data_IF_209449817955
#
_entry.id   IF_209449817955
#
_cell.length_a   1.000
_cell.length_b   1.000
_cell.length_c   1.000
_cell.angle_alpha   90.00
_cell.angle_beta   90.00
_cell.angle_gamma   90.00
#
_symmetry.space_group_name_H-M   'P 1'
#
loop_
_entity.id
_entity.type
_entity.pdbx_description
1 polymer ?
#
# COMPACT_ATOMS: atom_id res chain seq x y z
N UNK A 1 12.39 1.13 -2.90
CA UNK A 1 11.71 -0.09 -2.25
C UNK A 1 10.58 0.95 -1.57
N UNK A 2 9.10 0.40 -1.43
CA UNK A 2 8.13 1.10 -0.85
C UNK A 2 8.22 0.40 0.27
N UNK A 3 8.37 1.04 1.33
CA UNK A 3 8.59 0.22 3.03
C UNK A 3 7.21 0.46 3.50
N UNK A 4 6.51 -1.43 3.56
CA UNK A 4 5.25 -1.40 3.45
C UNK A 4 5.31 -1.68 5.18
N UNK A 5 6.28 -1.29 5.85
CA UNK A 5 6.35 -1.25 7.62
C UNK A 5 5.51 -0.33 8.18
N UNK A 6 5.13 0.65 7.12
CA UNK A 6 4.24 1.90 7.83
C UNK A 6 2.82 1.18 7.08
N UNK A 7 2.26 0.46 6.83
CA UNK A 7 1.39 -0.63 6.54
C UNK A 7 0.95 -1.18 7.51
N UNK A 8 2.12 -2.57 7.80
CA UNK A 8 1.95 -3.34 8.40
C UNK A 8 1.26 -2.37 10.26
N UNK A 9 1.23 -1.31 10.41
CA UNK A 9 0.81 -0.74 11.30
C UNK A 9 1.71 -0.94 12.49
N UNK A 10 2.87 -0.65 12.90
CA UNK A 10 4.41 -0.92 13.45
C UNK A 10 4.84 -2.26 13.68
N UNK A 11 4.03 -3.15 13.20
CA UNK A 11 4.82 -4.79 13.06
C UNK A 11 5.77 -4.72 12.19
N UNK A 12 6.85 -5.36 12.59
CA UNK A 12 7.61 -6.18 11.78
C UNK A 12 7.43 -7.00 10.95
N UNK A 13 7.46 -6.92 9.45
CA UNK A 13 7.10 -8.12 8.70
C UNK A 13 8.34 -8.63 8.16
N UNK A 14 8.15 -9.85 8.04
CA UNK A 14 9.23 -10.58 8.05
C UNK A 14 8.92 -11.80 6.33
N UNK A 15 9.85 -11.28 5.19
CA UNK A 15 9.95 -11.90 4.17
C UNK A 15 9.86 -13.71 3.97
N UNK A 16 9.06 -14.56 3.48
CA UNK A 16 8.92 -15.82 3.84
C UNK A 16 8.84 -16.54 2.44
N UNK A 17 8.66 -15.94 1.65
CA UNK A 17 8.77 -16.70 -0.04
C UNK A 17 8.77 -15.34 -0.75
N UNK A 18 9.01 -14.99 -1.80
CA UNK A 18 9.29 -14.17 -3.18
C UNK A 18 9.70 -14.58 -4.24
N UNK A 19 8.50 -14.30 -4.96
CA UNK A 19 8.79 -14.46 -6.40
C UNK A 19 8.76 -13.28 -7.09
N UNK A 20 9.53 -12.83 -7.71
CA UNK A 20 9.89 -11.76 -8.68
C UNK A 20 8.82 -11.99 -10.05
N UNK A 21 8.18 -10.60 -10.24
CA UNK A 21 7.25 -10.73 -11.45
C UNK A 21 7.56 -9.89 -12.96
N UNK A 22 8.02 -10.67 -13.49
CA UNK A 22 8.41 -9.37 -14.91
C UNK A 22 9.96 -8.72 -14.83
N UNK A 23 9.86 -7.90 -15.49
CA UNK A 23 11.37 -7.24 -15.58
C UNK A 23 11.36 -6.13 -14.76
N UNK A 24 10.94 -5.46 -13.91
CA UNK A 24 10.83 -4.03 -13.13
C UNK A 24 11.71 -4.92 -11.39
N UNK A 25 12.41 -4.39 -11.26
CA UNK A 25 13.13 -5.04 -9.86
C UNK A 25 11.98 -4.96 -8.69
N UNK A 26 11.10 -4.30 -8.77
CA UNK A 26 9.93 -3.74 -7.92
C UNK A 26 9.08 -4.67 -7.90
N UNK A 27 8.67 -5.47 -9.06
CA UNK A 27 7.90 -6.36 -9.20
C UNK A 27 8.00 -7.39 -8.56
N UNK A 28 6.93 -8.00 -7.49
CA UNK A 28 7.18 -9.54 -6.73
C UNK A 28 5.69 -9.91 -6.45
N UNK A 29 5.64 -10.74 -6.25
CA UNK A 29 4.92 -11.42 -4.99
C UNK A 29 5.51 -12.07 -3.85
N UNK A 30 5.40 -11.55 -2.62
CA UNK A 30 5.50 -11.67 -1.25
C UNK A 30 5.03 -12.15 -0.60
N UNK A 31 5.51 -13.58 0.18
CA UNK A 31 4.77 -13.97 1.42
C UNK A 31 5.28 -13.14 2.71
N UNK A 32 4.49 -12.79 3.62
CA UNK A 32 5.37 -11.61 4.72
C UNK A 32 4.12 -12.33 5.94
N UNK A 33 5.27 -13.08 6.46
CA UNK A 33 4.58 -12.95 8.04
C UNK A 33 4.38 -11.83 9.19
N UNK A 34 3.43 -11.63 9.65
CA UNK A 34 3.68 -10.51 10.38
C UNK A 34 3.63 -10.81 11.81
N UNK A 35 4.83 -10.56 12.06
CA UNK A 35 5.01 -10.67 13.79
C UNK A 35 4.57 -9.57 14.64
N UNK A 36 3.52 -10.21 15.38
CA UNK A 36 2.69 -9.28 16.19
C UNK A 36 3.48 -9.37 17.22
N UNK A 37 4.23 -8.30 17.77
CA UNK A 37 4.65 -8.34 19.46
C UNK A 37 3.89 -9.12 21.01
N UNK A 38 2.86 -9.41 20.18
CA UNK A 38 1.70 -9.96 21.48
C UNK A 38 2.41 -11.93 21.94
N UNK A 39 2.30 -11.18 23.18
CA UNK A 39 3.15 -12.63 24.09
C UNK A 39 1.80 -13.94 24.23
N UNK A 40 1.27 -14.12 22.88
CA UNK A 40 0.39 -15.07 22.71
C UNK A 40 0.35 -16.01 21.59
N UNK A 41 0.90 -17.14 21.63
CA UNK A 41 2.01 -17.90 21.07
C UNK A 41 1.08 -18.78 19.84
N UNK A 42 -0.05 -18.87 19.19
CA UNK A 42 -0.96 -19.28 18.61
C UNK A 42 -0.89 -18.71 17.18
N UNK A 43 -0.98 -17.83 17.05
CA UNK A 43 -1.67 -17.19 15.30
C UNK A 43 -0.88 -16.61 14.97
N UNK A 44 0.04 -17.21 13.72
CA UNK A 44 0.63 -17.01 12.70
C UNK A 44 -0.34 -16.22 11.65
N UNK A 45 -0.23 -14.61 11.59
CA UNK A 45 -0.73 -14.32 10.19
C UNK A 45 0.54 -13.99 9.24
N UNK A 46 -0.43 -14.32 8.22
CA UNK A 46 0.61 -14.38 6.79
C UNK A 46 0.13 -13.34 6.07
N UNK A 47 0.69 -12.42 5.48
CA UNK A 47 -0.23 -11.62 4.18
C UNK A 47 0.69 -12.38 2.72
N UNK A 48 0.09 -12.28 1.85
CA UNK A 48 0.35 -12.57 0.71
C UNK A 48 -0.08 -10.91 -0.37
N UNK A 49 1.11 -10.38 -0.63
CA UNK A 49 0.96 -9.20 -1.00
C UNK A 49 2.05 -9.03 -2.55
N UNK A 50 1.30 -8.31 -3.30
CA UNK A 50 1.65 -8.48 -5.42
C UNK A 50 2.27 -6.98 -5.31
N UNK A 51 3.28 -6.70 -5.66
CA UNK A 51 3.63 -5.07 -6.01
C UNK A 51 3.94 -4.86 -7.57
N UNK A 52 3.38 -4.41 -8.50
CA UNK A 52 3.78 -3.78 -9.70
C UNK A 52 4.23 -2.55 -10.54
N UNK A 53 4.61 -2.27 -10.92
CA UNK A 53 5.36 -0.98 -11.80
C UNK A 53 5.71 -1.26 -12.80
N UNK A 54 4.71 -0.26 -13.32
CA UNK A 54 5.13 -0.02 -15.22
C UNK A 54 4.88 1.16 -15.76
N UNK A 55 4.88 1.57 -16.95
CA UNK A 55 4.70 2.79 -17.48
C UNK A 55 3.45 4.09 -16.79
N UNK A 56 2.51 2.88 -17.01
CA UNK A 56 0.88 3.45 -16.18
C UNK A 56 1.16 4.26 -14.67
N UNK A 57 1.80 3.40 -13.99
CA UNK A 57 1.94 3.59 -12.38
C UNK A 57 2.42 1.90 -11.35
N UNK A 58 2.14 2.60 -10.12
CA UNK A 58 2.64 1.58 -9.02
C UNK A 58 1.57 0.99 -8.57
N UNK A 59 1.60 -0.33 -8.63
CA UNK A 59 0.02 -0.92 -7.62
C UNK A 59 1.01 -1.54 -6.35
N UNK A 60 0.51 -1.40 -5.47
CA UNK A 60 0.44 -2.82 -4.05
C UNK A 60 -1.10 -3.40 -3.52
N UNK A 61 -1.03 -4.28 -3.65
CA UNK A 61 -2.48 -5.15 -3.27
C UNK A 61 -1.79 -6.19 -2.80
N UNK A 62 -2.74 -6.79 -1.33
CA UNK A 62 -2.20 -7.42 -0.67
C UNK A 62 -3.50 -8.50 0.10
N UNK A 63 -3.61 -9.16 0.72
CA UNK A 63 -4.05 -9.86 1.44
C UNK A 63 -3.66 -11.02 2.62
N UNK A 64 -4.43 -10.65 4.02
CA UNK A 64 -4.15 -11.76 4.93
C UNK A 64 -4.35 -13.32 4.78
N UNK A 65 -3.64 -13.95 4.78
CA UNK A 65 -3.68 -15.44 4.68
C UNK A 65 -3.58 -15.96 6.11
N UNK A 66 -4.23 -17.62 5.83
CA UNK A 66 -4.20 -17.99 6.97
C UNK A 66 -2.83 -19.68 6.54
N UNK A 67 -2.48 -19.95 7.62
CA UNK A 67 -1.04 -20.66 7.21
C UNK A 67 -1.56 -22.38 6.11
N UNK A 68 -2.73 -22.50 7.08
CA UNK A 68 -3.49 -23.90 6.94
C UNK A 68 -4.25 -23.44 4.92
N UNK A 69 -4.42 -22.52 4.64
CA UNK A 69 -4.80 -22.02 3.00
C UNK A 69 -3.17 -22.07 2.45
N UNK A 70 -2.34 -21.49 2.53
CA UNK A 70 -1.14 -21.34 2.36
C UNK A 70 -0.35 -23.11 1.79
N UNK A 71 -0.84 -23.55 2.81
CA UNK A 71 -0.41 -24.94 2.79
C UNK A 71 -0.73 -26.08 1.79
N UNK A 72 -2.35 -25.79 1.96
CA UNK A 72 -3.36 -26.40 1.16
C UNK A 72 -3.24 -26.35 -0.42
N UNK A 73 -2.95 -24.82 -0.96
CA UNK A 73 -2.36 -24.23 -2.44
C UNK A 73 -1.27 -25.11 -2.60
N UNK A 74 0.10 -25.27 -1.73
CA UNK A 74 0.94 -25.85 -1.69
C UNK A 74 1.47 -27.23 -2.08
N UNK A 75 0.26 -28.01 -1.56
CA UNK A 75 0.13 -29.04 -1.81
C UNK A 75 -0.45 -29.49 -3.16
N UNK A 76 -0.81 -28.30 -3.90
CA UNK A 76 -1.15 -28.89 -5.22
C UNK A 76 -2.85 -28.53 -5.59
N UNK A 77 -3.71 -28.93 -4.31
CA UNK A 77 -4.80 -28.57 -4.44
C UNK A 77 -5.63 -27.33 -5.02
N UNK A 78 -6.85 -27.26 -4.93
CA UNK A 78 -7.49 -26.09 -5.92
C UNK A 78 -7.50 -24.71 -5.04
N UNK A 79 -6.88 -23.86 -5.02
CA UNK A 79 -6.79 -22.57 -4.65
C UNK A 79 -8.19 -21.90 -4.74
N UNK A 80 -8.78 -21.86 -5.11
CA UNK A 80 -10.36 -21.39 -5.60
C UNK A 80 -11.37 -21.08 -4.43
N UNK A 81 -10.75 -22.11 -3.77
CA UNK A 81 -11.53 -22.19 -2.59
C UNK A 81 -11.17 -21.14 -1.48
N UNK A 82 -10.01 -20.43 -1.37
CA UNK A 82 -8.86 -19.98 -0.61
C UNK A 82 -9.63 -18.48 -0.44
N UNK A 83 -10.08 -17.99 0.84
CA UNK A 83 -11.10 -17.05 0.84
C UNK A 83 -10.18 -15.68 1.07
N UNK A 84 -9.90 -14.83 -0.10
CA UNK A 84 -9.39 -13.62 0.34
C UNK A 84 -10.28 -12.21 0.13
N UNK A 85 -9.79 -11.15 1.20
CA UNK A 85 -10.20 -10.07 1.13
C UNK A 85 -9.01 -9.30 0.66
N UNK A 86 -8.94 -8.74 -0.37
CA UNK A 86 -7.53 -7.83 -0.90
C UNK A 86 -8.07 -6.58 -0.46
N UNK A 87 -7.07 -5.72 -0.43
CA UNK A 87 -6.76 -4.56 0.03
C UNK A 87 -5.45 -3.78 -0.92
N UNK A 88 -5.65 -3.01 -1.69
CA UNK A 88 -4.16 -1.94 -2.20
C UNK A 88 -4.48 -0.52 -2.38
N UNK A 89 -3.38 -0.27 -3.28
CA UNK A 89 -3.49 1.25 -3.84
C UNK A 89 -2.83 0.91 -5.27
N UNK A 90 -3.10 1.85 -5.95
CA UNK A 90 -2.60 2.15 -7.31
C UNK A 90 -2.21 3.65 -7.41
N UNK A 91 -0.87 4.01 -7.63
CA UNK A 91 -0.67 5.31 -8.06
C UNK A 91 0.26 5.62 -9.52
N UNK A 92 -0.92 6.59 -9.96
CA UNK A 92 -0.51 7.16 -11.26
C UNK A 92 -0.19 8.28 -11.00
N UNK A 93 1.26 8.30 -12.14
CA UNK A 93 1.49 9.38 -12.29
C UNK A 93 0.55 10.87 -13.10
N UNK A 94 0.96 12.16 -12.76
CA UNK A 94 -0.68 12.55 -12.81
C UNK A 94 0.25 14.51 -13.58
N UNK A 95 0.45 14.67 -14.44
CA UNK A 95 0.88 16.00 -15.07
C UNK A 95 -0.34 17.38 -14.53
N UNK A 96 -0.09 17.92 -13.66
CA UNK A 96 -1.20 19.37 -13.51
C UNK A 96 -0.37 20.52 -13.94
N UNK A 97 -1.44 20.94 -15.18
CA UNK A 97 -1.45 22.17 -15.90
C UNK A 97 -2.06 23.09 -14.48
N UNK A 98 -1.09 24.28 -14.09
CA UNK A 98 -1.25 25.27 -13.45
C UNK A 98 -2.17 26.61 -14.33
N UNK A 99 -3.26 26.30 -13.90
CA UNK A 99 -4.64 27.02 -14.56
C UNK A 99 -4.47 28.26 -13.52
N UNK A 100 -3.21 28.96 -13.13
CA UNK A 100 -2.90 29.87 -12.65
C UNK A 100 -3.08 31.40 -13.65
N UNK A 101 -3.88 32.16 -14.22
CA UNK A 101 -4.00 33.14 -14.51
C UNK A 101 -3.70 34.23 -14.18
N UNK A 102 -2.34 34.86 -14.52
CA UNK A 102 -1.89 36.49 -14.81
C UNK A 102 -1.43 35.95 -16.00
N UNK A 103 -1.05 36.54 -16.69
CA UNK A 103 0.10 37.56 -17.72
C UNK A 103 1.16 37.76 -17.41
N UNK A 104 2.23 37.76 -17.00
CA UNK A 104 3.55 38.16 -17.19
C UNK A 104 4.54 37.34 -18.21
N UNK A 105 4.89 38.05 -19.10
CA UNK A 105 5.86 37.40 -20.22
C UNK A 105 6.96 37.13 -19.45
N UNK A 106 8.01 35.84 -20.08
CA UNK A 106 8.92 35.42 -19.57
C UNK A 106 9.17 34.61 -18.64
N UNK A 107 9.65 33.08 -18.87
CA UNK A 107 10.07 32.26 -18.09
C UNK A 107 9.27 30.94 -17.52
N UNK A 108 9.31 29.83 -18.07
CA UNK A 108 8.97 28.46 -17.22
C UNK A 108 7.29 27.89 -17.01
N UNK A 109 6.92 27.06 -18.07
CA UNK A 109 5.86 26.82 -17.95
C UNK A 109 6.02 25.54 -16.39
N UNK A 110 5.63 26.26 -15.70
CA UNK A 110 5.53 25.20 -14.23
C UNK A 110 4.49 24.59 -14.27
N UNK A 111 4.70 23.28 -14.84
CA UNK A 111 3.92 22.04 -14.81
C UNK A 111 4.39 21.08 -13.41
N UNK A 112 3.53 21.64 -12.76
CA UNK A 112 3.01 20.65 -11.32
C UNK A 112 3.25 19.26 -11.56
N UNK A 113 4.29 18.45 -11.06
CA UNK A 113 4.39 17.33 -11.10
C UNK A 113 3.23 16.45 -10.05
N UNK A 114 1.82 15.95 -10.26
CA UNK A 114 1.28 14.98 -9.26
C UNK A 114 1.23 13.63 -9.52
N UNK A 115 0.85 13.73 -8.43
CA UNK A 115 0.08 12.24 -8.54
C UNK A 115 -1.66 11.56 -8.12
N UNK A 116 -2.31 10.89 -8.86
CA UNK A 116 -3.60 10.16 -8.49
C UNK A 116 -3.12 8.94 -7.14
N UNK A 117 -3.97 8.89 -6.57
CA UNK A 117 -4.07 7.60 -5.66
C UNK A 117 -5.33 7.46 -5.90
N UNK A 118 -5.01 6.12 -5.91
CA UNK A 118 -6.18 4.85 -5.90
C UNK A 118 -6.37 3.80 -5.31
N UNK A 119 -7.62 3.86 -4.12
CA UNK A 119 -7.27 2.73 -3.01
C UNK A 119 -8.80 2.27 -3.26
N UNK A 120 -7.90 0.79 -3.28
CA UNK A 120 -9.36 -0.35 -3.49
C UNK A 120 -9.14 -1.14 -1.81
N UNK A 121 -10.10 -1.80 -1.83
CA UNK A 121 -10.67 -2.42 0.08
C UNK A 121 -12.03 -3.52 -0.64
N UNK A 122 -11.59 -4.67 -0.02
CA UNK A 122 -12.55 -5.41 0.19
C UNK A 122 -12.90 -5.78 1.52
N UNK A 123 -14.19 -5.58 2.16
CA UNK A 123 -14.22 -6.22 3.56
C UNK A 123 -15.30 -7.62 3.34
N UNK A 124 -15.61 -8.21 3.91
CA UNK A 124 -16.56 -9.34 4.28
C UNK A 124 -17.59 -8.56 5.28
N UNK A 125 -18.58 -8.35 5.48
CA UNK A 125 -19.66 -7.71 6.19
C UNK A 125 -20.48 -8.75 7.01
N UNK A 126 -20.67 -10.04 6.22
CA UNK A 126 -21.44 -10.56 6.82
C UNK A 126 -20.90 -12.37 5.87
N UNK A 127 -21.14 -13.73 6.39
CA UNK A 127 -20.93 -14.57 5.88
C UNK A 127 -21.90 -15.57 5.86
N UNK A 128 -23.08 -14.66 6.02
CA UNK A 128 -24.55 -15.14 5.85
C UNK A 128 -25.07 -14.00 4.69
N UNK A 129 -25.52 -14.60 3.38
CA UNK A 129 -25.70 -13.70 2.14
C UNK A 129 -27.17 -12.98 3.03
N UNK A 130 -28.30 -13.11 3.48
CA UNK A 130 -28.96 -12.96 3.69
C UNK A 130 -28.86 -12.11 5.36
N UNK A 131 -27.77 -11.42 5.31
CA UNK A 131 -27.10 -10.67 6.88
C UNK A 131 -27.44 -9.32 6.25
N UNK A 132 -28.36 -8.42 7.38
CA UNK A 132 -28.22 -6.99 6.82
C UNK A 132 -26.98 -6.36 7.58
N UNK A 133 -26.31 -5.64 6.79
CA UNK A 133 -25.18 -4.87 7.19
C UNK A 133 -25.76 -4.00 8.52
N UNK A 134 -24.77 -4.09 9.74
CA UNK A 134 -25.95 -2.79 10.65
C UNK A 134 -24.73 -1.33 10.41
N UNK A 135 -25.03 -0.67 11.28
CA UNK A 135 -24.46 0.21 11.23
C UNK A 135 -22.90 0.01 11.99
N UNK A 136 -22.94 -0.49 12.69
CA UNK A 136 -21.42 -0.75 14.00
C UNK A 136 -20.59 -1.30 12.46
N UNK A 137 -21.04 -1.89 11.55
CA UNK A 137 -19.86 -2.69 10.46
C UNK A 137 -19.56 -1.74 9.84
N UNK A 138 -20.81 -1.01 9.04
CA UNK A 138 -20.32 0.68 8.32
C UNK A 138 -19.29 1.34 9.33
N UNK A 139 -19.81 1.52 10.20
CA UNK A 139 -18.39 2.39 10.88
C UNK A 139 -17.19 1.91 10.96
N UNK A 140 -16.85 0.91 11.50
CA UNK A 140 -15.90 0.21 11.37
C UNK A 140 -15.55 -0.09 10.04
N UNK A 141 -16.19 -0.33 8.83
CA UNK A 141 -15.69 -0.54 7.63
C UNK A 141 -15.20 0.77 7.61
N UNK A 142 -15.71 1.76 7.32
CA UNK A 142 -15.55 3.24 7.05
C UNK A 142 -13.94 3.90 7.85
N UNK A 143 -14.35 3.48 9.25
CA UNK A 143 -12.46 3.63 10.15
C UNK A 143 -11.24 2.99 9.60
N UNK A 144 -11.57 1.52 8.98
CA UNK A 144 -10.53 0.77 8.66
C UNK A 144 -10.03 1.42 7.12
N UNK A 145 -11.01 1.90 5.94
CA UNK A 145 -10.80 2.93 4.98
C UNK A 145 -10.01 3.98 4.89
N UNK A 146 -10.39 4.95 5.71
CA UNK A 146 -9.74 5.96 6.39
C UNK A 146 -8.09 5.59 6.94
N UNK A 147 -8.33 4.69 7.86
CA UNK A 147 -7.10 4.27 8.58
C UNK A 147 -5.89 4.29 7.48
N UNK A 148 -6.66 3.34 6.72
CA UNK A 148 -5.66 2.87 5.19
C UNK A 148 -5.20 3.67 4.19
N UNK A 149 -5.96 4.85 3.88
CA UNK A 149 -5.81 5.77 3.08
C UNK A 149 -4.84 6.94 4.34
N UNK A 150 -4.79 7.34 5.44
CA UNK A 150 -3.83 7.75 6.28
C UNK A 150 -2.71 7.27 6.16
N UNK A 151 -2.60 5.89 6.29
CA UNK A 151 -1.17 5.34 6.36
C UNK A 151 -0.37 5.15 5.17
N UNK A 152 -1.40 4.91 3.63
CA UNK A 152 -0.29 5.43 2.66
C UNK A 152 -0.19 6.42 1.86
N UNK A 153 -0.81 7.91 2.58
CA UNK A 153 -1.01 9.12 2.67
C UNK A 153 0.74 9.41 3.13
N UNK A 154 0.55 8.91 4.11
CA UNK A 154 1.63 9.01 5.39
C UNK A 154 3.20 8.98 4.69
N UNK A 155 2.83 7.37 4.37
CA UNK A 155 3.94 6.28 3.25
C UNK A 155 4.79 7.55 2.59
N UNK A 156 3.90 7.90 1.62
CA UNK A 156 3.80 9.17 0.20
C UNK A 156 4.82 10.11 0.91
N UNK A 157 3.80 10.79 1.91
CA UNK A 157 4.52 12.20 2.19
C UNK A 157 5.76 12.19 3.19
N UNK A 158 6.36 11.28 3.85
CA UNK A 158 7.64 10.81 4.47
C UNK A 158 9.11 10.65 3.82
N UNK A 159 8.61 10.44 2.00
CA UNK A 159 10.24 10.13 1.22
C UNK A 159 10.17 11.65 0.83
N UNK A 160 9.69 12.76 1.02
CA UNK A 160 10.11 14.02 0.73
C UNK A 160 10.52 15.28 1.51
N UNK A 161 11.35 14.49 2.89
CA UNK A 161 12.27 15.19 3.51
C UNK A 161 13.87 14.48 3.17
N UNK A 162 14.29 15.17 2.53
CA UNK A 162 15.55 14.67 2.03
C UNK A 162 16.36 15.04 0.82
N UNK A 163 16.24 16.78 0.90
CA UNK A 163 17.50 17.57 -0.02
C UNK A 163 16.78 19.09 0.27
N UNK A 164 17.16 19.21 1.37
CA UNK A 164 17.43 20.73 1.65
C UNK A 164 19.00 20.84 2.85
N UNK A 165 19.83 20.62 2.38
CA UNK A 165 21.01 21.13 3.77
C UNK A 165 21.67 21.98 2.91
N UNK A 166 21.48 23.57 3.59
CA UNK A 166 21.99 24.53 3.28
C UNK A 166 23.60 24.38 3.40
N UNK A 167 24.12 25.58 2.73
CA UNK A 167 25.87 25.62 2.38
C UNK A 167 25.91 26.59 1.72
N UNK A 168 25.56 27.67 2.91
CA UNK A 168 26.10 28.98 2.54
C UNK A 168 27.09 29.80 3.52
N UNK A 169 28.69 29.84 3.20
CA UNK A 169 29.22 30.02 4.29
C UNK A 169 29.38 31.10 4.08
N UNK A 170 29.66 31.75 5.52
CA UNK A 170 29.70 33.40 6.53
C UNK A 170 30.96 33.26 6.07
N UNK A 171 31.23 34.39 5.24
CA UNK A 171 32.24 35.50 5.19
C UNK A 171 32.43 35.88 6.38
N UNK A 172 33.23 35.54 7.20
CA UNK A 172 34.09 36.18 8.35
C UNK A 172 35.03 37.74 7.53
N UNK A 173 34.71 39.20 7.83
CA UNK A 173 35.43 39.97 8.07
C UNK A 173 35.05 40.72 9.02
#
# INVERSE_FOLDING_TARGET
MMQLEVLSNGNALHEVAHIANGSHPGNCISLLRINVASNSSQHVDLMLQESCTDKSGSLVVYSTVDVDSVQLAMSGEDPSCIPLLPLGFFITPMELMNDGGCKDEANEHNITTGSLLTVGLQVLASTIPSAKINLSSIAAINNHLCTTVQQISSALSSNCIGSCNEGDNGKEK
#
